data_IF_038020767088
#
_entry.id   IF_038020767088
#
_cell.length_a   1.000
_cell.length_b   1.000
_cell.length_c   1.000
_cell.angle_alpha   90.00
_cell.angle_beta   90.00
_cell.angle_gamma   90.00
#
_symmetry.space_group_name_H-M   'P 1'
#
loop_
_entity.id
_entity.type
_entity.pdbx_description
1 polymer ?
#
# COMPACT_ATOMS: atom_id res chain seq x y z
N UNK A 1 44.26 -1.66 -12.22
CA UNK A 1 43.13 -2.26 -12.33
C UNK A 1 41.73 -1.13 -12.18
N UNK A 2 40.59 -1.26 -13.12
CA UNK A 2 39.68 -0.37 -13.03
C UNK A 2 39.18 -1.27 -11.49
N UNK A 3 37.93 0.09 -10.92
CA UNK A 3 37.11 -0.67 -9.90
C UNK A 3 36.33 -1.73 -10.21
N UNK A 4 36.01 -1.49 -11.88
CA UNK A 4 35.26 -2.92 -12.19
C UNK A 4 35.99 -4.03 -12.09
N UNK A 5 37.02 -4.10 -12.46
CA UNK A 5 38.10 -5.24 -12.95
C UNK A 5 38.33 -6.07 -11.61
N UNK A 6 38.46 -5.41 -9.91
CA UNK A 6 38.44 -5.69 -9.13
C UNK A 6 37.25 -6.49 -8.39
N UNK A 7 35.97 -5.71 -9.20
CA UNK A 7 34.71 -6.43 -8.57
C UNK A 7 34.44 -7.51 -9.43
N UNK A 8 34.80 -7.78 -10.84
CA UNK A 8 34.91 -8.77 -11.59
C UNK A 8 35.52 -10.12 -11.30
N UNK A 9 36.83 -9.77 -10.63
CA UNK A 9 37.37 -10.25 -9.70
C UNK A 9 36.84 -11.23 -8.88
N UNK A 10 36.29 -10.73 -7.82
CA UNK A 10 35.51 -10.62 -6.77
C UNK A 10 34.05 -11.86 -7.17
N UNK A 11 33.78 -11.56 -8.54
CA UNK A 11 32.68 -12.35 -8.83
C UNK A 11 32.85 -13.45 -9.07
N UNK A 12 33.79 -13.77 -9.45
CA UNK A 12 35.05 -15.15 -10.02
C UNK A 12 34.91 -16.06 -8.87
N UNK A 13 35.27 -15.06 -7.73
CA UNK A 13 35.83 -15.84 -6.10
C UNK A 13 34.28 -16.52 -5.84
N UNK A 14 33.29 -16.02 -5.92
CA UNK A 14 32.26 -16.14 -5.41
C UNK A 14 31.82 -17.81 -6.50
N UNK A 15 32.03 -17.69 -7.34
CA UNK A 15 31.19 -18.27 -8.39
C UNK A 15 32.40 -19.77 -8.00
N UNK A 16 33.42 -19.61 -7.99
CA UNK A 16 33.88 -20.68 -8.05
C UNK A 16 33.79 -21.44 -6.12
N UNK A 17 33.80 -20.63 -5.45
CA UNK A 17 33.38 -21.36 -4.03
C UNK A 17 32.31 -21.75 -3.79
N UNK A 18 31.34 -21.85 -4.77
CA UNK A 18 29.72 -22.19 -4.78
C UNK A 18 28.75 -21.49 -4.14
N UNK A 19 28.59 -21.07 -3.42
CA UNK A 19 28.25 -20.22 -2.02
C UNK A 19 26.70 -19.66 -2.78
N UNK A 20 25.84 -19.94 -1.44
CA UNK A 20 24.43 -18.77 -2.07
C UNK A 20 24.73 -17.66 -1.78
N UNK A 21 23.49 -16.65 -1.83
CA UNK A 21 23.55 -15.38 -1.48
C UNK A 21 23.27 -15.04 -0.01
N UNK A 22 23.10 -16.24 0.53
CA UNK A 22 22.72 -16.25 2.08
C UNK A 22 23.96 -16.84 3.09
N UNK A 23 24.91 -17.05 2.55
CA UNK A 23 26.43 -17.89 2.87
C UNK A 23 26.62 -16.54 3.71
N UNK A 24 27.35 -16.94 5.32
CA UNK A 24 28.02 -15.55 5.80
C UNK A 24 29.32 -15.96 5.42
N UNK A 25 29.74 -14.59 4.60
CA UNK A 25 31.53 -14.43 4.22
C UNK A 25 32.21 -13.70 5.19
N UNK A 26 32.41 -14.39 6.59
CA UNK A 26 33.41 -13.60 7.77
C UNK A 26 34.87 -14.33 7.32
N UNK A 27 34.68 -15.95 7.07
CA UNK A 27 36.01 -16.31 6.35
C UNK A 27 36.72 -16.22 5.25
N UNK A 28 36.02 -15.59 4.31
CA UNK A 28 35.92 -15.51 2.84
C UNK A 28 36.07 -13.99 2.50
N UNK A 29 37.09 -12.84 2.99
CA UNK A 29 36.80 -11.57 2.42
C UNK A 29 37.45 -11.29 1.00
N UNK A 30 37.84 -12.25 0.47
CA UNK A 30 38.00 -12.11 -1.47
C UNK A 30 36.58 -12.09 -1.42
N UNK A 31 35.79 -12.70 -1.32
CA UNK A 31 34.45 -12.70 -1.52
C UNK A 31 33.42 -11.63 -1.28
N UNK A 32 34.04 -10.78 -0.65
CA UNK A 32 33.21 -9.60 -0.09
C UNK A 32 33.47 -8.28 -0.85
N UNK A 33 32.54 -7.69 -2.03
CA UNK A 33 32.24 -6.53 -2.52
C UNK A 33 33.07 -5.31 -1.55
N UNK A 34 33.92 -4.11 -1.59
CA UNK A 34 33.49 -2.79 -0.99
C UNK A 34 32.33 -2.18 -1.71
N UNK A 35 31.96 -0.76 -1.27
CA UNK A 35 30.75 -0.24 -1.32
C UNK A 35 31.04 -0.13 -3.20
N UNK A 36 31.95 0.80 -3.16
CA UNK A 36 32.65 1.36 -4.53
C UNK A 36 32.35 0.28 -5.81
N UNK A 37 32.81 -0.96 -5.65
CA UNK A 37 33.07 -2.35 -6.18
C UNK A 37 31.72 -2.83 -6.22
N UNK A 38 30.70 -2.60 -5.73
CA UNK A 38 29.52 -3.28 -5.75
C UNK A 38 29.07 -2.36 -6.30
N UNK A 39 28.75 -1.17 -6.09
CA UNK A 39 27.83 0.08 -6.85
C UNK A 39 28.17 -0.15 -8.67
N UNK A 40 30.03 0.05 -8.86
CA UNK A 40 30.25 0.20 -10.06
C UNK A 40 30.10 -1.57 -11.02
N UNK A 41 29.57 -2.77 -10.21
CA UNK A 41 29.43 -3.90 -10.60
C UNK A 41 28.29 -3.77 -11.21
N UNK A 42 27.00 -3.80 -10.38
CA UNK A 42 25.79 -3.13 -10.58
C UNK A 42 25.47 -2.46 -11.38
N UNK A 43 25.87 -0.86 -11.67
CA UNK A 43 25.77 0.02 -12.62
C UNK A 43 25.89 -0.52 -13.99
N UNK A 44 27.38 -1.62 -14.12
CA UNK A 44 27.90 -1.89 -15.43
C UNK A 44 26.80 -3.40 -15.80
N UNK A 45 26.93 -4.15 -15.04
CA UNK A 45 25.68 -5.14 -15.31
C UNK A 45 24.16 -5.27 -15.07
N UNK A 46 23.40 -4.48 -15.04
CA UNK A 46 22.33 -3.68 -14.54
C UNK A 46 21.77 -3.00 -16.08
N UNK A 47 22.96 -2.20 -16.31
CA UNK A 47 22.80 -1.66 -17.40
C UNK A 47 22.17 -2.47 -19.02
N UNK A 48 21.14 -1.87 -19.42
CA UNK A 48 19.86 -2.30 -20.20
C UNK A 48 19.18 -3.65 -19.56
N UNK A 49 19.16 -3.40 -18.75
CA UNK A 49 17.92 -4.58 -18.20
C UNK A 49 16.43 -3.89 -18.24
N UNK A 50 15.57 -4.95 -18.33
CA UNK A 50 13.99 -4.66 -17.82
C UNK A 50 13.37 -4.95 -16.77
N UNK A 51 13.10 -4.13 -16.00
CA UNK A 51 12.23 -4.90 -14.88
C UNK A 51 10.79 -4.80 -15.14
N UNK A 52 10.05 -5.16 -15.94
CA UNK A 52 8.83 -4.89 -16.19
C UNK A 52 7.79 -5.65 -15.64
N UNK A 53 6.40 -5.30 -15.51
CA UNK A 53 5.25 -5.90 -14.91
C UNK A 53 5.03 -5.06 -13.17
N UNK A 54 4.27 -5.91 -12.65
CA UNK A 54 3.86 -5.45 -11.41
C UNK A 54 4.68 -4.98 -10.57
N UNK A 55 4.52 -4.67 -9.48
CA UNK A 55 5.57 -4.40 -8.22
C UNK A 55 6.19 -5.53 -7.99
N UNK A 56 5.92 -6.38 -7.39
CA UNK A 56 6.61 -7.93 -7.15
C UNK A 56 7.17 -8.19 -8.16
N UNK A 57 6.52 -8.44 -9.60
CA UNK A 57 7.49 -9.02 -10.29
C UNK A 57 8.78 -8.76 -10.62
N UNK A 58 8.85 -6.91 -10.93
CA UNK A 58 10.12 -6.22 -10.74
C UNK A 58 10.85 -6.39 -9.61
N UNK A 59 10.79 -6.68 -8.49
CA UNK A 59 11.41 -6.72 -7.25
C UNK A 59 11.74 -8.05 -7.55
N UNK A 60 11.26 -8.94 -7.84
CA UNK A 60 11.95 -10.25 -8.16
C UNK A 60 12.39 -10.19 -8.96
N UNK A 61 12.49 -9.86 -10.64
CA UNK A 61 13.58 -9.94 -11.24
C UNK A 61 14.94 -8.65 -10.63
N UNK A 62 14.68 -7.69 -10.28
CA UNK A 62 16.05 -7.04 -10.00
C UNK A 62 16.91 -7.29 -9.15
N UNK A 63 15.94 -8.68 -8.05
CA UNK A 63 17.09 -9.61 -7.55
C UNK A 63 17.65 -10.40 -7.53
N UNK A 64 16.82 -11.58 -8.65
CA UNK A 64 17.57 -12.07 -9.47
C UNK A 64 18.90 -11.67 -10.46
N UNK A 65 18.51 -10.26 -11.08
CA UNK A 65 19.93 -10.05 -11.33
C UNK A 65 20.84 -9.28 -10.72
N UNK A 66 20.80 -8.74 -9.41
CA UNK A 66 22.03 -8.60 -8.52
C UNK A 66 22.37 -10.22 -8.39
N UNK A 67 21.84 -10.87 -7.96
CA UNK A 67 22.14 -12.44 -8.01
C UNK A 67 23.41 -12.82 -8.51
N UNK A 68 23.00 -12.77 -10.03
CA UNK A 68 23.30 -12.86 -11.46
C UNK A 68 25.14 -12.15 -11.13
N UNK A 69 24.61 -10.44 -11.39
CA UNK A 69 25.54 -9.60 -11.27
C UNK A 69 26.75 -9.82 -10.42
N UNK A 70 26.58 -10.38 -8.97
CA UNK A 70 27.40 -10.90 -7.62
C UNK A 70 28.09 -12.20 -7.93
N UNK A 71 27.43 -12.98 -8.99
CA UNK A 71 28.41 -14.62 -8.86
C UNK A 71 27.81 -15.78 -8.40
N UNK A 72 26.29 -15.05 -7.95
CA UNK A 72 25.68 -15.95 -7.13
C UNK A 72 24.55 -16.97 -7.87
N UNK A 73 24.08 -18.20 -7.65
CA UNK A 73 23.24 -18.93 -8.00
C UNK A 73 21.88 -18.40 -7.41
N UNK A 74 20.79 -17.98 -8.41
CA UNK A 74 19.72 -17.47 -7.92
C UNK A 74 18.96 -18.75 -7.34
N UNK A 75 18.37 -18.35 -5.98
CA UNK A 75 17.61 -19.03 -5.22
C UNK A 75 16.10 -19.27 -5.87
N UNK A 76 15.81 -20.81 -5.91
CA UNK A 76 14.19 -20.87 -6.87
C UNK A 76 12.91 -20.16 -5.61
N UNK A 77 13.11 -19.79 -4.19
CA UNK A 77 12.78 -18.76 -3.92
C UNK A 77 13.68 -17.85 -2.81
N UNK A 78 13.70 -16.50 -2.58
CA UNK A 78 13.68 -16.08 -1.69
C UNK A 78 13.37 -15.46 -0.40
N UNK A 79 14.76 -15.75 0.19
CA UNK A 79 13.68 -16.15 2.09
C UNK A 79 13.47 -14.84 2.37
N UNK A 80 12.52 -14.44 3.51
CA UNK A 80 12.12 -13.45 4.08
C UNK A 80 12.89 -12.85 5.34
N UNK A 81 14.37 -12.80 5.34
CA UNK A 81 15.35 -12.80 5.82
C UNK A 81 16.04 -11.32 5.50
N UNK A 82 16.49 -10.30 6.68
CA UNK A 82 17.06 -9.03 6.53
C UNK A 82 18.77 -9.44 6.92
N UNK A 83 19.24 -8.45 6.17
CA UNK A 83 19.14 -7.96 4.89
C UNK A 83 18.54 -9.03 3.91
N UNK A 84 18.10 -8.93 2.90
CA UNK A 84 17.62 -9.67 1.88
C UNK A 84 19.23 -10.88 1.41
N UNK A 85 19.77 -10.38 0.92
CA UNK A 85 21.47 -11.09 0.70
C UNK A 85 22.17 -10.87 1.78
N UNK A 86 22.43 -11.84 2.75
CA UNK A 86 23.11 -11.68 4.30
C UNK A 86 24.30 -12.14 4.16
N UNK A 87 24.79 -12.49 3.12
CA UNK A 87 26.72 -12.93 2.61
C UNK A 87 26.94 -11.58 2.01
N UNK A 88 26.41 -10.43 1.39
CA UNK A 88 26.56 -9.16 0.91
C UNK A 88 25.86 -7.95 1.76
N UNK A 89 25.69 -7.93 3.14
CA UNK A 89 24.74 -6.97 3.94
C UNK A 89 24.35 -6.53 3.37
N UNK A 90 22.99 -6.86 2.24
CA UNK A 90 22.67 -6.09 1.05
C UNK A 90 21.12 -6.15 1.28
N UNK A 91 20.24 -5.48 0.66
CA UNK A 91 18.84 -4.88 0.41
C UNK A 91 18.82 -4.10 -0.99
N UNK A 92 17.81 -5.13 -1.80
CA UNK A 92 17.85 -4.43 -3.05
C UNK A 92 16.51 -3.42 -3.29
N UNK A 93 16.21 -2.45 -3.77
CA UNK A 93 15.19 -1.76 -3.95
C UNK A 93 14.99 -0.99 -5.30
N UNK A 94 13.91 -1.37 -6.25
CA UNK A 94 13.72 -1.08 -7.71
C UNK A 94 12.68 0.41 -7.24
N UNK A 95 13.19 1.53 -7.75
CA UNK A 95 12.47 2.71 -7.75
C UNK A 95 12.30 3.52 -8.78
N UNK A 96 10.85 3.79 -9.37
CA UNK A 96 10.36 4.82 -10.19
C UNK A 96 10.33 6.15 -10.33
N UNK A 97 10.20 6.73 -8.77
CA UNK A 97 10.40 7.65 -8.80
C UNK A 97 11.05 8.35 -7.42
N UNK A 98 11.69 9.23 -7.09
CA UNK A 98 12.46 9.62 -6.08
C UNK A 98 11.80 9.55 -4.46
N UNK A 99 11.13 8.48 -4.32
CA UNK A 99 10.44 8.28 -3.29
C UNK A 99 10.62 6.85 -2.74
N UNK A 100 11.91 6.36 -1.78
CA UNK A 100 12.26 5.30 -1.24
C UNK A 100 11.35 4.74 -0.23
N UNK A 101 10.88 3.66 -0.04
CA UNK A 101 9.96 3.35 0.65
C UNK A 101 10.18 1.80 1.09
N UNK A 102 10.64 1.92 2.33
CA UNK A 102 11.69 0.75 3.39
C UNK A 102 9.99 0.01 4.38
N UNK A 103 10.03 -0.80 3.82
CA UNK A 103 8.54 -1.19 4.76
C UNK A 103 9.26 -2.47 5.97
N UNK A 104 8.42 -2.25 7.11
CA UNK A 104 8.35 -2.84 8.60
C UNK A 104 9.88 -3.12 9.10
N UNK A 105 10.98 -1.85 8.69
CA UNK A 105 12.11 -1.78 9.41
C UNK A 105 12.53 -0.25 9.44
N UNK A 106 13.38 0.21 10.44
CA UNK A 106 14.29 0.97 10.71
C UNK A 106 15.67 0.76 9.50
N UNK A 107 16.12 2.02 9.31
CA UNK A 107 17.31 1.65 8.18
C UNK A 107 18.38 1.23 9.45
N UNK A 108 19.00 0.15 8.96
CA UNK A 108 20.27 -0.34 9.43
C UNK A 108 21.55 0.03 9.33
N UNK A 109 22.52 1.03 9.85
CA UNK A 109 23.42 2.21 9.62
C UNK A 109 24.51 2.10 8.48
N UNK A 110 24.67 0.45 9.20
CA UNK A 110 25.89 -0.15 8.31
C UNK A 110 25.56 -1.15 7.32
N UNK A 111 24.00 -1.36 6.82
CA UNK A 111 23.70 -2.19 5.72
C UNK A 111 23.54 -1.31 4.30
N UNK A 112 23.72 -2.02 2.86
CA UNK A 112 23.36 -1.26 2.09
C UNK A 112 22.38 -1.55 1.21
N UNK A 113 22.13 -0.56 1.17
CA UNK A 113 21.05 -0.36 0.32
C UNK A 113 21.25 -0.68 -1.58
N UNK A 114 21.46 -1.05 -2.28
CA UNK A 114 21.18 -1.26 -4.03
C UNK A 114 20.04 -0.55 -4.18
N UNK A 115 19.76 0.83 -4.61
CA UNK A 115 18.85 1.43 -5.15
C UNK A 115 18.66 1.51 -7.21
N UNK A 116 18.09 0.64 -7.33
CA UNK A 116 17.56 0.54 -8.70
C UNK A 116 16.74 1.65 -9.28
N UNK A 117 17.13 2.98 -9.95
CA UNK A 117 16.07 3.19 -10.47
C UNK A 117 15.81 3.03 -12.30
N UNK A 118 14.11 2.55 -12.14
CA UNK A 118 13.71 1.96 -13.59
C UNK A 118 13.14 3.27 -14.30
N UNK A 119 12.58 3.39 -15.48
CA UNK A 119 11.47 4.38 -16.26
C UNK A 119 10.06 3.71 -16.48
N UNK A 120 9.38 4.54 -17.33
CA UNK A 120 7.79 3.89 -16.88
C UNK A 120 7.70 2.23 -17.78
N UNK A 121 8.96 2.63 -18.48
CA UNK A 121 8.75 0.70 -19.00
C UNK A 121 9.43 -0.07 -18.24
N UNK A 122 10.33 -0.31 -16.98
CA UNK A 122 10.93 -0.96 -17.19
C UNK A 122 12.30 -0.87 -16.84
N UNK A 123 12.95 0.20 -17.89
CA UNK A 123 14.31 0.04 -18.13
C UNK A 123 15.30 0.41 -17.16
N UNK A 124 16.31 -0.42 -16.69
CA UNK A 124 17.15 0.21 -15.83
C UNK A 124 18.11 1.59 -16.18
N UNK A 125 17.57 2.55 -15.63
CA UNK A 125 19.06 3.98 -16.09
C UNK A 125 19.72 4.54 -15.27
N UNK A 126 19.28 4.04 -14.07
CA UNK A 126 20.82 3.80 -12.78
C UNK A 126 20.78 3.33 -11.95
N UNK A 127 21.79 3.01 -11.24
CA UNK A 127 21.77 2.48 -9.97
C UNK A 127 22.95 3.17 -9.15
N UNK A 128 22.67 3.26 -7.73
CA UNK A 128 23.22 4.13 -6.46
C UNK A 128 23.31 2.45 -5.32
N UNK A 129 24.40 2.07 -4.86
CA UNK A 129 24.65 1.81 -3.21
C UNK A 129 24.53 2.59 -2.69
N UNK A 130 23.96 3.02 -1.65
CA UNK A 130 23.33 3.77 -0.46
C UNK A 130 23.53 2.97 0.94
N UNK A 131 24.49 3.50 2.13
CA UNK A 131 24.58 3.09 3.21
C UNK A 131 23.39 3.67 3.89
N UNK A 132 22.94 2.60 5.07
CA UNK A 132 21.57 2.97 6.53
C UNK A 132 21.57 4.55 6.57
N UNK A 133 23.36 4.91 6.73
CA UNK A 133 23.37 6.16 7.28
C UNK A 133 23.31 7.32 6.65
N UNK A 134 23.74 7.01 5.20
CA UNK A 134 23.49 7.80 4.21
C UNK A 134 21.98 8.60 4.18
N UNK A 135 21.02 7.10 3.82
CA UNK A 135 19.87 7.09 3.79
C UNK A 135 19.09 7.66 4.61
N UNK A 136 19.19 7.84 6.21
CA UNK A 136 18.87 8.22 7.30
C UNK A 136 19.02 9.64 6.83
N UNK A 137 19.60 9.98 5.89
CA UNK A 137 20.10 11.46 6.60
C UNK A 137 18.34 12.23 5.40
N UNK A 138 17.92 11.18 4.44
CA UNK A 138 16.26 11.98 3.99
C UNK A 138 15.59 11.18 4.86
N UNK A 139 15.69 10.83 5.69
CA UNK A 139 14.10 10.75 6.70
C UNK A 139 13.85 12.00 7.31
N UNK A 140 12.85 12.80 6.44
CA UNK A 140 12.50 13.94 7.33
C UNK A 140 11.71 13.74 8.29
N UNK A 141 11.00 12.63 8.29
CA UNK A 141 9.96 12.29 9.17
C UNK A 141 10.12 11.94 10.48
N UNK A 142 11.23 10.76 10.48
CA UNK A 142 11.98 10.22 11.90
C UNK A 142 10.72 9.22 11.91
N UNK A 143 9.08 8.73 11.25
CA UNK A 143 8.38 8.17 11.97
C UNK A 143 8.41 7.16 10.84
N UNK A 144 7.93 5.89 11.11
CA UNK A 144 7.27 5.17 10.98
C UNK A 144 5.84 4.79 10.94
N UNK A 145 5.27 5.85 9.53
CA UNK A 145 3.96 5.50 9.32
C UNK A 145 3.08 4.36 9.55
N UNK A 146 2.10 3.88 9.86
CA UNK A 146 1.96 2.69 10.36
C UNK A 146 0.22 2.75 10.05
N UNK A 147 0.26 1.80 9.17
CA UNK A 147 -1.66 1.24 8.74
C UNK A 147 -1.84 0.25 8.79
N UNK A 148 -3.27 -0.12 8.75
CA UNK A 148 -3.89 -1.52 9.47
C UNK A 148 -4.36 -1.69 7.97
N UNK A 149 -4.21 -3.25 7.88
CA UNK A 149 -4.80 -4.21 6.56
C UNK A 149 -5.60 -5.54 6.89
N UNK A 150 -6.44 -5.64 5.96
CA UNK A 150 -7.43 -6.68 5.61
C UNK A 150 -7.52 -7.35 4.53
N UNK A 151 -8.21 -8.83 4.33
CA UNK A 151 -8.91 -9.47 3.28
C UNK A 151 -10.11 -10.15 3.27
N UNK A 152 -10.97 -9.82 2.67
CA UNK A 152 -12.04 -10.87 2.75
C UNK A 152 -11.98 -12.32 3.19
N UNK A 153 -12.82 -13.03 4.06
CA UNK A 153 -12.37 -14.28 4.54
C UNK A 153 -13.25 -14.95 2.95
N UNK A 154 -13.99 -14.51 2.77
CA UNK A 154 -14.30 -15.19 1.32
C UNK A 154 -14.50 -14.71 0.08
N UNK A 155 -13.49 -14.96 -0.64
CA UNK A 155 -13.38 -13.69 -1.82
C UNK A 155 -14.88 -13.55 -2.91
N UNK A 156 -15.51 -14.80 -2.80
CA UNK A 156 -16.60 -15.06 -4.17
C UNK A 156 -17.98 -15.20 -3.38
N UNK A 157 -18.11 -14.17 -1.81
CA UNK A 157 -19.20 -14.07 -1.20
C UNK A 157 -20.34 -12.67 -2.11
N UNK A 158 -20.29 -12.22 -2.94
CA UNK A 158 -21.05 -11.60 -3.78
C UNK A 158 -21.38 -9.82 -2.48
N UNK A 159 -22.48 -9.36 -3.52
CA UNK A 159 -22.65 -7.89 -2.29
C UNK A 159 -23.07 -8.64 -0.89
N UNK A 160 -22.92 -8.19 -0.10
CA UNK A 160 -22.80 -7.94 1.71
C UNK A 160 -23.47 -7.52 2.48
N UNK A 161 -24.62 -7.04 3.03
CA UNK A 161 -24.12 -6.10 4.40
C UNK A 161 -23.75 -7.26 5.36
N UNK A 162 -23.13 -6.66 6.44
CA UNK A 162 -22.33 -7.80 7.38
C UNK A 162 -23.69 -7.54 8.59
N UNK A 163 -24.09 -6.73 9.23
CA UNK A 163 -25.16 -6.43 9.99
C UNK A 163 -25.98 -5.18 8.99
N UNK A 164 -27.23 -5.72 9.47
CA UNK A 164 -28.66 -4.75 9.27
C UNK A 164 -29.01 -3.72 9.90
N UNK A 165 -27.96 -3.55 10.81
CA UNK A 165 -28.62 -2.14 12.41
C UNK A 165 -27.59 -1.86 12.40
N UNK A 166 -27.45 -0.43 12.24
CA UNK A 166 -25.88 0.95 13.46
C UNK A 166 -26.21 0.33 14.67
N UNK A 167 -25.11 0.37 14.76
CA UNK A 167 -24.72 0.41 16.78
C UNK A 167 -25.33 0.96 17.53
N UNK A 168 -25.59 1.06 18.87
CA UNK A 168 -26.57 1.40 19.71
C UNK A 168 -26.31 3.12 19.87
N UNK A 169 -24.71 3.21 20.07
CA UNK A 169 -25.03 4.72 20.49
C UNK A 169 -25.05 5.77 19.24
N UNK A 170 -24.64 5.07 17.96
CA UNK A 170 -24.94 5.80 16.76
C UNK A 170 -26.43 6.38 16.75
N UNK A 171 -27.23 5.11 16.59
CA UNK A 171 -28.75 5.23 16.81
C UNK A 171 -28.94 6.19 17.81
N UNK A 172 -28.62 6.25 18.85
CA UNK A 172 -29.28 7.10 19.99
C UNK A 172 -28.32 8.57 19.63
N UNK A 173 -27.27 8.78 18.90
CA UNK A 173 -26.94 10.01 18.99
C UNK A 173 -27.64 10.85 17.33
N UNK A 174 -27.41 9.70 16.59
CA UNK A 174 -27.93 10.31 14.96
C UNK A 174 -29.38 10.17 14.76
N UNK A 175 -29.71 9.14 15.37
CA UNK A 175 -31.15 8.61 15.39
C UNK A 175 -31.86 8.47 13.58
N UNK A 176 -31.01 7.66 13.13
CA UNK A 176 -30.49 7.08 11.60
C UNK A 176 -32.12 6.82 11.14
N UNK A 177 -32.40 6.91 9.59
CA UNK A 177 -33.54 6.56 9.24
C UNK A 177 -33.59 6.03 7.90
N UNK A 178 -34.37 5.03 7.52
CA UNK A 178 -34.34 4.11 6.13
C UNK A 178 -34.50 4.99 5.40
N UNK A 179 -35.88 6.40 5.68
CA UNK A 179 -36.25 7.39 4.58
C UNK A 179 -35.93 8.26 4.71
N UNK A 180 -35.12 9.39 3.93
CA UNK A 180 -34.79 10.75 3.56
C UNK A 180 -35.10 11.07 2.07
N UNK A 181 -36.08 11.98 1.73
CA UNK A 181 -36.15 12.54 1.02
C UNK A 181 -35.01 13.14 -0.17
N UNK A 182 -35.24 13.19 -1.36
CA UNK A 182 -34.18 13.88 -2.43
C UNK A 182 -34.19 15.14 -1.81
N UNK A 183 -35.12 16.03 -1.31
CA UNK A 183 -34.97 16.92 -1.39
C UNK A 183 -33.60 17.53 -0.01
N UNK A 184 -33.74 17.01 1.18
CA UNK A 184 -33.18 16.63 2.39
C UNK A 184 -31.62 16.08 1.46
N UNK A 185 -31.82 15.00 1.06
CA UNK A 185 -30.26 14.54 0.48
C UNK A 185 -29.40 15.40 -0.48
N UNK A 186 -30.11 15.96 -1.32
CA UNK A 186 -29.41 17.01 -1.97
C UNK A 186 -29.00 18.27 -1.59
N UNK A 187 -29.69 18.44 0.16
CA UNK A 187 -29.35 19.96 0.83
C UNK A 187 -28.07 19.45 1.04
N UNK A 188 -27.35 18.52 2.12
CA UNK A 188 -26.31 17.44 2.34
C UNK A 188 -25.30 17.51 1.48
N UNK A 189 -24.37 17.60 1.98
CA UNK A 189 -23.51 18.60 1.96
C UNK A 189 -21.97 17.06 2.27
N UNK A 190 -21.12 16.31 1.52
CA UNK A 190 -20.69 15.21 2.42
C UNK A 190 -19.31 15.59 3.12
N UNK A 191 -19.12 16.39 3.26
CA UNK A 191 -17.83 17.10 4.69
C UNK A 191 -18.67 17.65 5.64
N UNK A 192 -19.60 17.48 5.51
CA UNK A 192 -20.50 18.25 6.80
C UNK A 192 -20.56 17.54 8.08
N UNK A 193 -20.52 17.39 9.05
CA UNK A 193 -20.74 16.58 10.25
C UNK A 193 -22.37 15.67 10.08
N UNK A 194 -22.48 14.93 10.60
CA UNK A 194 -23.60 14.35 10.45
C UNK A 194 -24.90 15.09 10.98
N UNK A 195 -26.14 14.71 11.08
CA UNK A 195 -27.14 15.70 11.96
C UNK A 195 -27.92 14.43 12.21
N UNK A 196 -28.54 14.50 13.16
CA UNK A 196 -29.71 13.88 14.23
C UNK A 196 -30.82 13.67 13.00
N UNK A 197 -31.32 12.94 12.42
CA UNK A 197 -32.71 12.60 12.02
C UNK A 197 -32.42 12.46 10.50
N UNK A 198 -30.90 13.14 9.80
CA UNK A 198 -30.73 13.45 8.88
C UNK A 198 -29.50 12.16 7.86
N UNK A 199 -29.32 11.18 8.69
CA UNK A 199 -28.44 9.62 8.15
C UNK A 199 -29.16 8.86 8.20
N UNK A 200 -28.57 8.01 6.93
CA UNK A 200 -29.44 7.04 6.92
C UNK A 200 -29.08 5.68 7.84
N UNK A 201 -30.20 4.76 7.62
CA UNK A 201 -29.83 3.23 8.25
C UNK A 201 -28.79 3.11 7.39
N UNK A 202 -28.23 2.26 8.20
CA UNK A 202 -26.85 1.39 7.54
C UNK A 202 -27.80 0.15 6.05
N UNK A 203 -29.28 0.34 6.13
CA UNK A 203 -29.47 -1.14 5.82
C UNK A 203 -29.89 -0.17 4.24
N UNK A 204 -30.44 1.29 4.58
CA UNK A 204 -30.66 2.32 3.76
C UNK A 204 -29.64 2.83 2.80
N UNK A 205 -28.57 2.75 3.66
CA UNK A 205 -27.43 2.85 2.80
C UNK A 205 -26.71 2.28 2.05
N UNK A 206 -26.76 1.21 2.79
CA UNK A 206 -26.55 -0.53 1.63
C UNK A 206 -27.40 -0.52 0.14
N UNK A 207 -28.66 -0.45 0.49
CA UNK A 207 -30.09 -0.20 -0.47
C UNK A 207 -29.16 0.32 -1.53
N UNK A 208 -29.11 2.01 -1.57
CA UNK A 208 -28.52 2.73 -2.04
C UNK A 208 -27.40 2.31 -2.62
N UNK A 209 -26.62 2.12 -2.16
CA UNK A 209 -25.11 1.89 -2.47
C UNK A 209 -24.91 0.42 -3.34
N UNK A 210 -25.86 -0.23 -3.54
CA UNK A 210 -25.78 -1.42 -4.24
C UNK A 210 -26.23 -1.06 -6.18
N UNK A 211 -26.38 -0.14 -6.23
CA UNK A 211 -26.22 0.89 -6.99
C UNK A 211 -25.40 1.48 -7.90
N UNK A 212 -23.93 0.88 -7.24
CA UNK A 212 -22.78 1.13 -7.72
C UNK A 212 -22.40 -0.35 -8.30
N UNK A 213 -22.63 -1.34 -8.18
CA UNK A 213 -22.61 -3.01 -8.70
C UNK A 213 -23.41 -2.63 -10.27
N UNK A 214 -21.97 -3.23 -10.93
CA UNK A 214 -22.29 -3.02 -12.63
C UNK A 214 -21.46 -1.56 -13.36
N UNK A 215 -21.77 -0.44 -12.52
CA UNK A 215 -21.31 0.63 -12.72
C UNK A 215 -19.68 0.65 -13.23
N UNK A 216 -18.93 1.63 -13.98
CA UNK A 216 -17.63 1.44 -14.70
C UNK A 216 -17.22 3.14 -14.37
N UNK A 217 -15.84 2.77 -14.26
CA UNK A 217 -15.22 4.23 -14.09
C UNK A 217 -13.60 3.99 -14.92
N UNK A 218 -13.82 5.27 -15.60
CA UNK A 218 -11.90 5.08 -15.50
C UNK A 218 -11.09 4.27 -15.18
N UNK A 219 -10.03 3.53 -15.73
CA UNK A 219 -9.17 3.06 -15.59
C UNK A 219 -8.11 4.04 -14.58
N UNK A 220 -7.17 4.34 -14.02
CA UNK A 220 -6.04 4.99 -13.74
C UNK A 220 -4.80 4.44 -13.11
N UNK A 221 -3.51 4.54 -13.14
CA UNK A 221 -2.64 4.18 -12.56
C UNK A 221 -2.24 4.50 -10.99
N UNK A 222 -2.83 5.35 -10.70
CA UNK A 222 -3.07 6.33 -9.41
C UNK A 222 -4.08 6.08 -8.89
N UNK A 223 -3.71 4.89 -7.73
CA UNK A 223 -4.63 4.54 -6.50
C UNK A 223 -5.40 5.25 -5.96
N UNK A 224 -5.18 6.85 -5.70
CA UNK A 224 -5.77 8.01 -5.33
C UNK A 224 -7.20 8.20 -6.06
N UNK A 225 -6.35 7.88 -7.54
CA UNK A 225 -7.62 8.73 -8.44
C UNK A 225 -8.79 7.77 -9.00
N UNK A 226 -8.44 6.60 -8.81
CA UNK A 226 -9.40 5.47 -8.25
C UNK A 226 -10.40 5.78 -6.99
N UNK A 227 -10.01 5.64 -6.10
CA UNK A 227 -10.47 6.13 -4.87
C UNK A 227 -11.45 7.58 -5.21
N UNK A 228 -10.84 8.70 -5.73
CA UNK A 228 -11.92 9.82 -5.66
C UNK A 228 -12.90 9.35 -5.93
N UNK A 229 -12.82 8.61 -7.43
CA UNK A 229 -13.74 8.28 -9.00
C UNK A 229 -14.65 7.53 -7.93
N UNK A 230 -14.77 6.71 -6.99
CA UNK A 230 -15.30 5.60 -6.61
C UNK A 230 -16.06 6.49 -5.52
N UNK A 231 -15.55 7.36 -4.40
CA UNK A 231 -16.28 8.46 -3.74
C UNK A 231 -16.82 9.02 -4.61
N UNK A 232 -17.07 10.00 -5.70
CA UNK A 232 -17.65 10.77 -6.34
C UNK A 232 -18.93 9.65 -6.62
N UNK A 233 -19.39 8.59 -7.01
CA UNK A 233 -20.06 7.36 -7.58
C UNK A 233 -20.53 7.16 -6.55
N UNK A 234 -19.99 6.88 -5.15
CA UNK A 234 -20.82 6.83 -3.44
C UNK A 234 -21.66 8.15 -3.57
N UNK A 235 -21.67 9.06 -3.75
CA UNK A 235 -22.36 10.20 -3.13
C UNK A 235 -23.42 10.09 -4.76
N UNK A 236 -23.08 9.98 -5.52
CA UNK A 236 -24.38 10.23 -6.40
C UNK A 236 -25.24 9.01 -6.26
N UNK A 237 -24.68 7.91 -6.08
CA UNK A 237 -25.50 6.82 -5.52
C UNK A 237 -26.59 7.24 -4.55
N UNK A 238 -25.96 8.16 -3.24
CA UNK A 238 -26.55 8.41 -2.38
C UNK A 238 -27.53 9.16 -2.96
N UNK A 239 -27.53 9.90 -3.57
CA UNK A 239 -28.29 11.13 -3.97
C UNK A 239 -28.06 12.47 -3.45
N UNK A 240 -26.60 12.78 -3.18
CA UNK A 240 -26.28 14.15 -2.42
C UNK A 240 -25.71 14.99 -3.47
N UNK A 241 -25.90 16.41 -3.39
CA UNK A 241 -25.76 16.83 -4.28
C UNK A 241 -24.83 17.72 -4.77
N UNK A 242 -23.65 16.92 -4.12
CA UNK A 242 -22.43 17.51 -4.67
C UNK A 242 -21.11 16.71 -4.10
N UNK A 243 -20.08 16.40 -4.77
CA UNK A 243 -18.82 15.68 -4.25
C UNK A 243 -18.04 16.68 -3.35
N UNK A 244 -17.25 16.50 -2.42
CA UNK A 244 -16.34 17.15 -1.49
C UNK A 244 -15.63 16.35 -0.52
N UNK A 245 -14.49 16.37 -0.51
CA UNK A 245 -13.10 15.75 0.28
C UNK A 245 -12.59 16.76 1.10
N UNK A 246 -12.48 15.82 1.83
CA UNK A 246 -11.31 17.07 2.98
C UNK A 246 -9.58 16.24 3.79
N UNK A 247 -10.00 14.98 3.03
CA UNK A 247 -8.57 14.44 2.77
C UNK A 247 -8.72 13.40 4.65
N UNK A 248 -9.69 13.52 5.24
CA UNK A 248 -9.83 13.38 6.19
C UNK A 248 -11.48 12.06 6.43
N UNK A 249 -10.97 10.99 7.58
CA UNK A 249 -11.93 10.23 8.16
C UNK A 249 -12.88 10.67 8.57
N UNK A 250 -14.39 10.44 8.07
CA UNK A 250 -14.31 9.44 6.97
C UNK A 250 -15.02 10.32 5.63
N UNK A 251 -14.68 9.46 4.73
CA UNK A 251 -15.18 10.19 3.40
C UNK A 251 -16.36 10.64 3.46
N UNK A 252 -17.62 10.01 3.28
CA UNK A 252 -18.51 10.85 3.40
C UNK A 252 -18.87 11.47 4.67
N UNK A 253 -18.26 12.43 5.37
CA UNK A 253 -18.84 12.50 6.82
C UNK A 253 -20.43 12.61 7.35
N UNK A 254 -21.13 13.69 6.32
CA UNK A 254 -22.35 13.62 6.55
C UNK A 254 -23.06 12.42 6.63
N UNK A 255 -22.92 11.38 6.17
CA UNK A 255 -23.04 9.67 6.54
C UNK A 255 -22.07 8.64 7.08
N UNK A 256 -21.37 9.59 7.62
CA UNK A 256 -20.40 8.81 8.51
C UNK A 256 -19.63 7.73 8.07
N UNK A 257 -19.49 7.20 6.81
CA UNK A 257 -19.37 6.41 5.46
C UNK A 257 -17.90 6.66 5.51
N UNK A 258 -17.01 5.58 5.23
CA UNK A 258 -15.61 5.57 4.59
C UNK A 258 -15.67 4.39 3.80
N UNK A 259 -15.52 4.94 2.43
CA UNK A 259 -15.25 4.19 0.81
C UNK A 259 -14.08 3.57 0.50
N UNK A 260 -13.86 2.43 0.24
CA UNK A 260 -12.53 1.57 -0.20
C UNK A 260 -12.74 1.05 -1.31
N UNK A 261 -12.18 1.07 -2.02
CA UNK A 261 -11.79 0.13 -3.55
C UNK A 261 -11.24 -0.55 -3.91
N UNK A 262 -11.30 -1.79 -4.16
CA UNK A 262 -10.57 -3.24 -3.87
C UNK A 262 -10.50 -3.46 -5.31
N UNK A 263 -9.34 -3.40 -5.67
CA UNK A 263 -8.98 -4.00 -7.54
C UNK A 263 -7.76 -5.59 -6.85
N UNK A 264 -7.85 -5.51 -5.95
CA UNK A 264 -6.39 -6.49 -5.25
C UNK A 264 -7.35 -7.65 -4.05
N UNK A 265 -6.42 -8.09 -3.87
CA UNK A 265 -7.18 -9.27 -2.55
C UNK A 265 -6.51 -8.23 -1.50
N UNK A 266 -5.91 -7.46 -0.73
CA UNK A 266 -5.59 -6.55 0.28
C UNK A 266 -6.41 -5.40 0.41
N UNK A 267 -6.76 -4.65 1.43
CA UNK A 267 -7.54 -3.48 1.62
C UNK A 267 -6.65 -2.96 2.79
N UNK A 268 -6.16 -1.76 1.81
CA UNK A 268 -5.40 -0.37 3.15
C UNK A 268 -6.82 0.15 4.40
N UNK A 269 -6.87 -0.29 5.37
CA UNK A 269 -7.69 0.52 6.54
C UNK A 269 -7.23 1.60 6.85
N UNK A 270 -6.46 2.11 6.78
CA UNK A 270 -5.42 3.43 6.78
C UNK A 270 -4.72 3.42 8.64
N UNK A 271 -4.67 4.43 9.03
CA UNK A 271 -4.06 4.51 10.38
C UNK A 271 -4.75 4.00 11.62
N UNK A 272 -6.52 4.14 11.63
CA UNK A 272 -7.26 3.67 12.75
C UNK A 272 -7.95 2.71 12.29
N UNK A 273 -7.95 1.43 12.83
CA UNK A 273 -8.66 0.12 13.04
C UNK A 273 -10.02 0.26 13.10
N UNK A 274 -10.55 0.24 11.80
CA UNK A 274 -12.51 -0.28 12.09
C UNK A 274 -13.18 -0.60 13.19
N UNK A 275 -12.24 -1.50 13.65
CA UNK A 275 -12.89 -1.79 15.22
C UNK A 275 -12.53 -0.96 16.37
N UNK A 276 -12.23 0.08 16.58
CA UNK A 276 -11.45 1.10 17.28
C UNK A 276 -12.56 1.61 18.29
N UNK A 277 -11.96 1.67 19.43
CA UNK A 277 -12.99 2.47 20.43
C UNK A 277 -12.04 3.77 20.81
N UNK A 278 -11.27 4.09 19.73
CA UNK A 278 -10.82 5.84 19.63
C UNK A 278 -12.39 6.65 19.66
N UNK A 279 -12.03 7.91 20.10
CA UNK A 279 -13.39 8.72 19.63
C UNK A 279 -13.36 8.88 18.20
N UNK A 280 -14.28 9.17 17.65
CA UNK A 280 -14.68 9.68 15.89
C UNK A 280 -14.99 10.91 16.14
N UNK A 281 -13.70 12.46 16.80
CA UNK A 281 -14.42 13.57 17.11
C UNK A 281 -14.53 14.48 15.43
N UNK A 282 -14.84 13.73 13.79
CA UNK A 282 -15.27 14.33 13.10
C UNK A 282 -16.70 14.06 12.86
N UNK A 283 -17.28 12.97 13.98
CA UNK A 283 -18.48 12.47 13.59
C UNK A 283 -19.58 13.17 14.67
N UNK A 284 -18.96 12.78 16.18
CA UNK A 284 -19.31 13.24 17.21
C UNK A 284 -18.51 13.23 17.85
N UNK A 285 -18.03 13.90 19.19
CA UNK A 285 -18.13 13.64 20.71
C UNK A 285 -18.13 12.24 21.31
N UNK A 286 -19.14 11.74 21.06
CA UNK A 286 -19.57 11.09 21.67
C UNK A 286 -19.67 9.54 20.88
N UNK A 287 -19.29 9.52 19.32
CA UNK A 287 -19.09 8.32 18.32
C UNK A 287 -17.87 7.99 18.83
N UNK A 288 -17.38 6.93 18.32
CA UNK A 288 -16.06 5.83 18.37
C UNK A 288 -15.65 5.68 16.98
N UNK A 289 -14.89 5.36 16.18
CA UNK A 289 -13.97 4.71 15.08
C UNK A 289 -14.79 3.81 14.50
N UNK A 290 -15.44 2.96 15.86
CA UNK A 290 -15.87 1.18 15.46
C UNK A 290 -17.79 1.75 15.41
N UNK A 291 -17.81 2.64 15.30
CA UNK A 291 -19.93 3.32 15.24
C UNK A 291 -19.84 3.61 13.70
N UNK A 292 -18.53 4.14 12.97
CA UNK A 292 -18.68 4.34 11.76
C UNK A 292 -18.88 3.52 10.54
N UNK A 293 -18.99 3.36 9.78
CA UNK A 293 -19.58 2.42 8.74
C UNK A 293 -18.68 2.47 7.56
N UNK A 294 -18.23 1.02 6.44
CA UNK A 294 -17.31 0.99 6.16
C UNK A 294 -17.81 0.21 4.48
N UNK A 295 -17.99 0.91 3.47
CA UNK A 295 -18.16 0.47 2.26
C UNK A 295 -17.10 -0.09 1.65
N UNK A 296 -16.44 -1.05 1.51
CA UNK A 296 -15.68 -1.87 0.08
C UNK A 296 -16.34 -2.34 -0.71
N UNK A 297 -15.69 -1.44 -2.04
CA UNK A 297 -16.10 -1.85 -3.20
C UNK A 297 -15.64 -2.64 -3.71
N UNK A 298 -15.50 -3.76 -4.59
CA UNK A 298 -14.87 -4.86 -5.74
C UNK A 298 -14.54 -4.87 -6.67
N UNK A 299 -13.53 -4.06 -7.63
CA UNK A 299 -13.67 -4.69 -8.67
C UNK A 299 -13.02 -4.79 -9.69
N UNK A 300 -13.06 -5.50 -10.54
CA UNK A 300 -12.01 -6.10 -11.97
C UNK A 300 -11.72 -4.85 -12.77
N UNK A 301 -10.49 -4.86 -13.28
CA UNK A 301 -9.92 -3.65 -14.36
C UNK A 301 -9.45 -4.46 -15.23
N UNK A 302 -8.96 -4.11 -16.05
CA UNK A 302 -8.12 -4.26 -17.66
C UNK A 302 -7.39 -2.13 -17.33
N UNK A 303 -7.26 -2.19 -18.77
CA UNK A 303 -6.15 -1.09 -19.14
C UNK A 303 -6.95 0.29 -19.36
N UNK A 304 -8.17 -0.09 -19.55
CA UNK A 304 -9.08 1.38 -19.78
C UNK A 304 -10.10 1.72 -18.58
N UNK A 305 -10.49 0.42 -17.75
CA UNK A 305 -11.92 1.01 -17.05
C UNK A 305 -11.79 -0.15 -15.77
N UNK A 306 -11.88 0.32 -14.68
CA UNK A 306 -12.73 -0.83 -13.97
C UNK A 306 -14.02 -0.78 -13.29
N UNK A 307 -14.48 -1.99 -13.52
CA UNK A 307 -15.95 -2.43 -13.15
C UNK A 307 -16.25 -3.17 -11.60
N UNK A 308 -17.37 -2.27 -11.10
CA UNK A 308 -17.66 -2.72 -9.45
C UNK A 308 -17.93 -3.92 -9.95
N UNK A 309 -17.70 -5.49 -9.37
CA UNK A 309 -18.56 -6.51 -9.57
C UNK A 309 -19.39 -6.67 -8.37
N UNK A 310 -19.18 -6.44 -7.40
CA UNK A 310 -19.50 -6.44 -5.77
C UNK A 310 -19.15 -5.33 -4.26
N UNK A 311 -20.35 -5.14 -3.84
CA UNK A 311 -19.89 -4.27 -2.86
C UNK A 311 -20.22 -4.88 -1.33
N UNK A 312 -19.58 -4.79 0.11
CA UNK A 312 -19.54 -5.00 0.71
C UNK A 312 -19.57 -4.00 1.93
N UNK A 313 -20.97 -3.84 2.78
CA UNK A 313 -21.47 -2.27 3.97
C UNK A 313 -21.08 -3.19 5.01
N UNK A 314 -20.33 -2.50 6.47
CA UNK A 314 -20.21 -3.38 7.55
C UNK A 314 -20.26 -1.69 9.11
N UNK A 315 -20.63 -1.87 9.78
CA UNK A 315 -20.05 -1.04 10.70
C UNK A 315 -18.50 -1.25 11.29
N UNK A 316 -18.02 -0.31 11.73
CA UNK A 316 -16.67 -1.03 12.15
C UNK A 316 -16.31 -1.64 13.09
N UNK A 317 -17.33 -2.01 14.05
CA UNK A 317 -17.28 -2.70 14.99
C UNK A 317 -17.38 -4.20 14.64
N UNK A 318 -17.80 -4.26 13.59
CA UNK A 318 -18.76 -6.09 12.58
C UNK A 318 -17.84 -6.37 11.72
N UNK A 319 -16.70 -5.07 11.03
CA UNK A 319 -16.35 -5.51 9.99
C UNK A 319 -15.17 -6.89 10.14
N UNK A 320 -14.23 -7.44 11.17
CA UNK A 320 -13.86 -7.81 11.11
C UNK A 320 -14.73 -9.78 11.09
N UNK A 321 -15.75 -9.50 11.45
CA UNK A 321 -16.64 -10.51 10.94
C UNK A 321 -16.62 -11.14 9.60
N UNK A 322 -16.75 -10.28 8.28
CA UNK A 322 -16.60 -10.21 7.21
C UNK A 322 -15.36 -10.24 6.85
N UNK A 323 -14.01 -9.67 7.61
CA UNK A 323 -12.77 -9.27 6.75
C UNK A 323 -11.59 -9.99 7.99
N UNK A 324 -10.58 -10.76 7.46
CA UNK A 324 -9.83 -10.90 7.83
C UNK A 324 -8.49 -9.87 8.16
N UNK A 325 -8.29 -9.64 9.53
CA UNK A 325 -7.20 -8.79 9.34
C UNK A 325 -5.77 -9.78 9.24
N UNK A 326 -4.83 -9.23 8.75
CA UNK A 326 -3.62 -9.77 8.25
C UNK A 326 -2.68 -10.13 9.84
N UNK A 327 -2.39 -11.45 9.46
CA UNK A 327 -1.94 -11.74 11.35
C UNK A 327 -0.24 -11.96 11.32
N UNK A 328 0.25 -11.29 10.31
CA UNK A 328 1.50 -10.43 10.71
C UNK A 328 1.72 -9.52 11.76
N UNK A 329 2.52 -8.47 11.71
CA UNK A 329 2.97 -7.31 11.81
C UNK A 329 1.13 -6.66 11.75
N UNK A 330 0.28 -6.75 12.97
CA UNK A 330 -1.18 -5.65 12.61
C UNK A 330 -1.59 -5.01 11.91
N UNK A 331 -0.34 -3.93 11.90
CA UNK A 331 0.22 -2.85 11.76
C UNK A 331 1.08 -2.50 10.29
N UNK A 332 1.20 -2.80 9.26
CA UNK A 332 2.49 -2.45 8.61
C UNK A 332 3.04 -1.15 8.46
N UNK A 333 4.54 -0.98 9.08
CA UNK A 333 5.01 0.23 9.31
C UNK A 333 5.84 0.52 7.79
N UNK A 334 5.99 1.89 7.55
CA UNK A 334 6.35 2.44 6.11
C UNK A 334 7.09 3.73 6.57
N UNK A 335 8.76 3.40 6.32
CA UNK A 335 9.67 4.83 6.23
C UNK A 335 9.59 5.05 5.02
N UNK A 336 9.30 6.77 4.80
CA UNK A 336 9.64 7.32 3.30
C UNK A 336 10.22 7.75 3.47
N UNK A 337 11.43 7.95 2.46
CA UNK A 337 12.53 8.69 2.07
C UNK A 337 12.50 9.44 0.68
N UNK A 338 12.52 10.61 0.66
CA UNK A 338 12.27 11.47 -0.50
C UNK A 338 14.05 11.47 -0.89
N UNK A 339 14.57 11.21 -1.88
CA UNK A 339 15.58 10.96 -2.30
C UNK A 339 15.87 12.24 -3.11
N UNK A 340 17.40 13.03 -2.88
CA UNK A 340 17.38 14.56 -3.28
C UNK A 340 17.18 13.80 -5.08
N UNK A 341 17.37 15.17 -6.08
CA UNK A 341 17.31 14.88 -7.51
C UNK A 341 18.77 14.55 -7.91
N UNK A 342 19.84 14.44 -7.34
CA UNK A 342 21.24 13.98 -7.70
C UNK A 342 21.70 12.88 -7.02
N UNK A 343 20.35 12.21 -6.34
CA UNK A 343 21.05 11.27 -5.52
C UNK A 343 21.60 9.87 -7.03
N UNK A 344 21.25 10.18 -7.78
CA UNK A 344 21.79 8.91 -9.05
C UNK A 344 23.13 9.68 -9.81
N UNK A 345 23.45 10.89 -9.29
CA UNK A 345 24.27 11.55 -10.19
C UNK A 345 25.60 11.22 -10.05
#
# INVERSE_FOLDING_TARGET
MSILDDALAIREAISELGFDIYEPLTEHPEAVYTHQELEELLRHELAGSVFAGPIRTRSKLAKEAVCRALGYPVPASFRRVKPRFPGQDLDVYVQQHDNLQVWNEELSPTRRYAVIRVDDVGDVIAVRVAEGTELAMFDRTGTLTSKYQAKRRNANSGSKLVFDTDTPDFIAELAPTDHLDERTLRGLRPVDPPVHGKVLSVRALYDRLLGLVGREMEYSTSERLRGERLHRLACEALGLGSYADTGKFPDIVCQALEVKLQTSPTIDLGLVSPDSDGPAVTLSPRLRHSDARYLVAYGAHDTEVVHIEHIVLSTGIDFFGEFQRFGGLVQNRKLQLRLPSNFFS
#
